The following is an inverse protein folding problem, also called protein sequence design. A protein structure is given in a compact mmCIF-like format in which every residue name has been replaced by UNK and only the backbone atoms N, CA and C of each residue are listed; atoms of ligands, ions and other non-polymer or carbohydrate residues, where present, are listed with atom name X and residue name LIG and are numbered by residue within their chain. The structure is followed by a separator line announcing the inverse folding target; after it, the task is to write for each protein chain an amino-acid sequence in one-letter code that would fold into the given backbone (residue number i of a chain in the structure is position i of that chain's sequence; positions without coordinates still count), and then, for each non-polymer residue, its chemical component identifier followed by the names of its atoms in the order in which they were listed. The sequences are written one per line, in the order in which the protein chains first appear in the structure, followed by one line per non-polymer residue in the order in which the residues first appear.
data_IF_610291634246
#
_entry.id   IF_610291634246
#
_cell.length_a   1.000
_cell.length_b   1.000
_cell.length_c   1.000
_cell.angle_alpha   90.00
_cell.angle_beta   90.00
_cell.angle_gamma   90.00
#
_symmetry.space_group_name_H-M   'P 1'
#
loop_
_entity.id
_entity.type
_entity.pdbx_description
1 polymer ?
#
# COMPACT_ATOMS: atom_id res chain seq x y z
N UNK A 1 -3.71 11.83 -28.92
CA UNK A 1 -3.58 12.57 -27.85
C UNK A 1 -3.64 12.24 -26.91
N UNK A 2 -3.35 11.58 -25.38
CA UNK A 2 -3.57 11.18 -24.08
C UNK A 2 -4.95 11.91 -23.46
N UNK A 3 -5.59 11.69 -22.77
CA UNK A 3 -6.48 12.43 -21.88
C UNK A 3 -5.47 13.59 -20.70
N UNK A 4 -4.21 13.06 -20.29
CA UNK A 4 -3.65 14.12 -19.56
C UNK A 4 -3.05 15.18 -20.51
N UNK A 5 -2.85 14.79 -21.64
CA UNK A 5 -2.09 15.88 -22.69
C UNK A 5 -3.01 16.87 -23.47
N UNK A 6 -4.72 16.52 -23.32
CA UNK A 6 -5.79 17.46 -23.19
C UNK A 6 -6.24 18.23 -22.43
N UNK A 7 -6.24 17.65 -21.26
CA UNK A 7 -6.04 17.75 -19.98
C UNK A 7 -5.14 19.68 -19.83
N UNK A 8 -4.25 19.10 -19.83
CA UNK A 8 -2.78 20.15 -19.93
C UNK A 8 -2.59 21.41 -21.10
N UNK A 9 -3.30 20.51 -22.18
CA UNK A 9 -3.94 21.71 -23.36
C UNK A 9 -5.38 23.30 -23.23
N UNK A 10 -5.92 22.56 -22.05
CA UNK A 10 -7.62 23.13 -21.44
C UNK A 10 -6.89 24.05 -20.36
N UNK A 11 -6.15 23.61 -19.72
CA UNK A 11 -5.57 24.24 -18.43
C UNK A 11 -4.18 24.86 -18.08
N UNK A 12 -4.17 26.30 -17.48
CA UNK A 12 -3.34 27.16 -17.54
C UNK A 12 -3.46 26.84 -16.36
N UNK A 13 -1.67 26.33 -15.93
CA UNK A 13 -0.96 26.22 -14.82
C UNK A 13 -0.94 27.20 -14.01
N UNK A 14 -0.75 28.27 -14.41
CA UNK A 14 -1.28 29.73 -13.17
C UNK A 14 -2.29 29.74 -12.71
N UNK A 15 -3.68 29.17 -13.41
CA UNK A 15 -4.89 29.16 -12.64
C UNK A 15 -4.94 27.98 -12.00
N UNK A 16 -4.78 26.92 -11.78
CA UNK A 16 -4.67 26.21 -11.60
C UNK A 16 -3.76 26.02 -10.05
N UNK A 17 -2.77 26.90 -10.00
CA UNK A 17 -1.94 26.90 -8.80
C UNK A 17 -2.74 27.99 -8.11
N UNK A 18 -3.40 28.74 -8.83
CA UNK A 18 -3.36 30.63 -8.24
C UNK A 18 -5.03 29.97 -7.16
N UNK A 19 -5.34 28.79 -7.67
CA UNK A 19 -6.68 28.83 -6.89
C UNK A 19 -5.99 27.85 -5.11
N UNK A 20 -4.52 27.82 -5.00
CA UNK A 20 -4.53 27.41 -4.23
C UNK A 20 -3.22 28.39 -3.46
N UNK A 21 -2.67 29.28 -4.25
CA UNK A 21 -1.13 30.15 -3.41
C UNK A 21 -1.08 31.42 -4.29
N UNK A 22 -1.27 32.56 -3.67
CA UNK A 22 -1.52 33.67 -4.01
C UNK A 22 -0.15 33.69 -5.08
N UNK A 23 -0.37 34.09 -6.30
CA UNK A 23 1.05 33.99 -7.39
C UNK A 23 0.99 35.57 -7.76
N UNK A 24 2.19 36.05 -7.45
CA UNK A 24 3.22 37.78 -7.96
C UNK A 24 3.37 37.26 -9.02
N UNK A 25 3.38 37.84 -10.16
CA UNK A 25 4.00 37.98 -11.69
C UNK A 25 5.21 38.60 -11.37
N UNK A 26 6.36 37.89 -11.89
CA UNK A 26 7.63 38.38 -11.82
C UNK A 26 8.42 38.34 -13.19
N UNK A 27 8.29 39.54 -14.20
CA UNK A 27 8.94 38.88 -15.76
C UNK A 27 8.04 37.60 -16.55
N UNK A 28 8.35 36.89 -17.00
CA UNK A 28 7.63 35.51 -17.35
C UNK A 28 7.35 34.34 -16.73
N UNK A 29 7.32 34.40 -15.36
CA UNK A 29 7.40 34.02 -13.93
C UNK A 29 6.64 34.09 -12.83
N UNK A 30 5.87 33.12 -12.89
CA UNK A 30 5.13 33.42 -11.31
C UNK A 30 5.86 33.27 -10.38
N UNK A 31 5.85 33.78 -8.81
CA UNK A 31 6.35 33.77 -7.63
C UNK A 31 5.69 33.75 -6.67
N UNK A 32 5.88 32.71 -5.61
CA UNK A 32 5.19 32.55 -4.21
C UNK A 32 5.86 32.26 -3.46
N UNK A 33 5.56 32.34 -2.28
CA UNK A 33 5.59 31.63 -1.08
C UNK A 33 4.89 29.85 -1.31
N UNK A 34 6.73 28.82 -1.07
CA UNK A 34 6.24 27.31 -1.08
C UNK A 34 4.96 26.95 -0.70
N UNK A 35 3.85 26.57 -1.12
CA UNK A 35 2.70 25.63 -0.32
C UNK A 35 3.10 24.28 0.63
N UNK A 36 4.46 23.81 0.20
CA UNK A 36 4.70 22.36 0.50
C UNK A 36 5.61 22.51 1.87
N UNK A 37 6.86 23.48 2.16
CA UNK A 37 7.56 24.26 3.19
C UNK A 37 7.19 25.63 3.52
N UNK A 38 7.41 25.77 4.93
CA UNK A 38 7.14 26.87 5.38
C UNK A 38 8.33 27.97 5.25
N UNK A 39 8.12 29.30 4.99
CA UNK A 39 9.29 29.93 4.04
C UNK A 39 8.97 31.36 4.07
N UNK A 40 10.32 32.10 4.37
CA UNK A 40 9.55 33.61 4.38
C UNK A 40 9.87 34.54 3.23
N UNK A 41 11.09 34.23 2.62
CA UNK A 41 11.22 34.03 1.12
C UNK A 41 10.19 33.35 -0.04
N UNK A 42 9.64 34.46 -1.39
CA UNK A 42 9.23 33.59 -2.47
C UNK A 42 10.07 32.68 -3.20
N UNK A 43 10.29 31.56 -2.92
CA UNK A 43 11.39 30.40 -3.78
C UNK A 43 10.28 29.45 -4.51
N UNK A 44 8.92 29.62 -4.04
CA UNK A 44 8.19 28.66 -5.39
C UNK A 44 7.58 29.38 -6.63
N UNK A 45 7.93 28.61 -7.77
CA UNK A 45 8.06 29.27 -8.89
C UNK A 45 7.22 28.58 -9.98
N UNK A 46 6.77 29.55 -10.73
CA UNK A 46 5.48 28.96 -11.96
C UNK A 46 6.03 29.10 -13.49
N UNK A 47 6.01 28.31 -13.99
CA UNK A 47 6.80 29.03 -15.42
C UNK A 47 5.66 28.29 -16.57
N UNK A 48 4.65 29.31 -16.87
CA UNK A 48 3.53 29.32 -17.92
C UNK A 48 3.94 28.49 -19.57
N UNK A 49 5.03 29.09 -19.83
CA UNK A 49 5.25 28.73 -21.42
C UNK A 49 5.35 27.37 -21.21
N UNK A 50 6.48 26.74 -20.11
CA UNK A 50 6.62 24.84 -20.27
C UNK A 50 5.65 24.40 -19.15
N UNK A 51 4.62 25.31 -18.81
CA UNK A 51 3.15 24.18 -18.22
C UNK A 51 3.67 23.29 -17.12
N UNK A 52 5.00 24.57 -16.45
CA UNK A 52 5.29 23.53 -14.72
C UNK A 52 5.88 24.90 -14.03
N UNK A 53 5.84 23.97 -12.74
CA UNK A 53 6.21 24.97 -11.67
C UNK A 53 7.65 23.96 -11.01
N UNK A 54 8.19 25.04 -9.95
CA UNK A 54 9.37 24.68 -9.35
C UNK A 54 9.58 25.15 -7.89
N UNK A 55 10.11 24.75 -6.89
CA UNK A 55 10.30 25.20 -5.47
C UNK A 55 11.96 25.42 -5.65
N UNK A 56 12.38 26.46 -5.26
CA UNK A 56 13.57 26.76 -5.17
C UNK A 56 14.39 26.25 -3.55
N UNK A 57 13.72 26.71 -2.85
CA UNK A 57 13.75 26.62 -1.72
C UNK A 57 14.01 25.12 -0.91
N UNK A 58 13.73 25.05 0.38
CA UNK A 58 14.11 23.75 1.07
C UNK A 58 13.18 21.99 0.54
N UNK A 59 12.12 22.46 -0.31
CA UNK A 59 11.53 20.74 -0.47
C UNK A 59 11.95 21.05 -1.77
N UNK A 60 12.83 21.47 -2.63
CA UNK A 60 13.30 21.38 -3.96
C UNK A 60 12.46 20.17 -4.94
N UNK A 61 10.92 20.57 -4.49
CA UNK A 61 10.38 19.22 -5.56
C UNK A 61 9.75 20.32 -6.93
N UNK A 62 9.43 20.00 -7.80
CA UNK A 62 8.56 20.67 -8.58
C UNK A 62 8.01 19.63 -9.81
N UNK A 63 7.48 20.09 -10.86
CA UNK A 63 6.64 18.98 -12.03
C UNK A 63 5.76 20.11 -12.77
N UNK A 64 4.70 19.56 -13.23
CA UNK A 64 3.55 19.77 -14.50
C UNK A 64 2.51 20.21 -12.98
N UNK A 65 1.24 20.51 -14.09
CA UNK A 65 -0.22 20.55 -12.66
C UNK A 65 -0.55 19.12 -12.46
N UNK A 66 -0.33 18.33 -12.84
CA UNK A 66 -0.62 16.95 -12.03
C UNK A 66 0.24 17.10 -11.29
N UNK A 67 1.47 16.68 -11.23
CA UNK A 67 2.39 16.86 -9.77
C UNK A 67 2.31 18.02 -8.84
N UNK A 68 1.60 19.13 -9.16
CA UNK A 68 1.01 19.92 -8.19
C UNK A 68 -0.09 19.61 -7.56
N UNK A 69 -1.10 19.20 -7.95
CA UNK A 69 -2.65 18.80 -7.43
C UNK A 69 -2.29 17.31 -6.85
N UNK A 70 -1.60 16.12 -6.93
CA UNK A 70 -1.61 15.05 -6.64
C UNK A 70 -0.85 15.87 -5.36
N UNK A 71 0.36 16.58 -5.02
CA UNK A 71 1.15 16.65 -4.30
C UNK A 71 0.25 17.59 -2.72
N UNK A 72 -0.66 18.83 -3.55
CA UNK A 72 -1.21 19.32 -2.76
C UNK A 72 -2.50 19.26 -2.02
N UNK A 73 -3.09 18.12 -2.94
CA UNK A 73 -4.58 17.69 -2.55
C UNK A 73 -3.79 15.79 -1.50
N UNK A 74 -2.91 15.54 -1.99
CA UNK A 74 -2.37 14.18 -1.28
C UNK A 74 -3.00 13.12 -2.17
N UNK A 75 -3.55 13.56 -3.12
CA UNK A 75 -4.42 12.26 -3.97
C UNK A 75 -3.09 11.36 -5.35
N UNK A 76 -3.60 10.31 -5.86
CA UNK A 76 -2.64 9.44 -6.61
C UNK A 76 -3.19 10.48 -7.99
N UNK A 77 -2.36 9.92 -9.04
CA UNK A 77 -2.80 10.09 -10.66
C UNK A 77 -3.86 10.47 -11.01
N UNK A 78 -4.59 9.22 -10.75
CA UNK A 78 -6.14 9.01 -11.13
C UNK A 78 -7.09 9.73 -10.61
N UNK A 79 -7.17 9.97 -9.20
CA UNK A 79 -7.47 11.01 -8.64
C UNK A 79 -7.44 12.59 -8.84
N UNK A 80 -5.66 12.63 -9.35
CA UNK A 80 -5.79 13.99 -9.78
C UNK A 80 -6.27 14.55 -11.28
N UNK A 81 -6.13 13.47 -12.23
CA UNK A 81 -6.65 13.47 -13.38
C UNK A 81 -8.55 13.28 -13.16
N UNK A 82 -9.37 13.01 -12.48
CA UNK A 82 -10.67 13.21 -12.07
C UNK A 82 -10.57 14.79 -11.83
N UNK A 83 -9.97 14.71 -10.93
CA UNK A 83 -10.22 16.48 -10.03
C UNK A 83 -9.69 17.78 -11.71
N UNK A 84 -8.70 17.53 -12.36
CA UNK A 84 -8.32 17.86 -13.18
C UNK A 84 -9.24 18.08 -14.54
N UNK A 85 -9.87 17.11 -14.81
CA UNK A 85 -10.63 16.28 -16.40
C UNK A 85 -11.78 17.34 -15.97
N UNK A 86 -12.48 17.45 -14.82
CA UNK A 86 -13.76 18.22 -14.00
C UNK A 86 -13.49 19.83 -14.74
N UNK A 87 -12.37 20.17 -14.08
CA UNK A 87 -12.05 21.57 -14.00
C UNK A 87 -11.86 22.32 -15.55
N UNK A 88 -11.23 20.85 -16.58
CA UNK A 88 -10.89 20.99 -17.70
C UNK A 88 -11.88 21.37 -18.52
N UNK A 89 -13.00 20.57 -18.06
CA UNK A 89 -14.57 20.08 -18.99
C UNK A 89 -14.40 19.03 -20.45
N UNK A 90 -12.89 18.01 -19.62
CA UNK A 90 -13.12 16.73 -20.44
C UNK A 90 -13.47 15.98 -19.63
N UNK A 91 -14.47 15.22 -20.55
CA UNK A 91 -15.37 13.64 -20.20
C UNK A 91 -14.21 12.91 -20.04
N UNK A 92 -13.86 12.41 -19.15
CA UNK A 92 -13.19 10.95 -19.15
C UNK A 92 -14.19 9.89 -19.37
N UNK A 93 -13.54 8.87 -20.40
CA UNK A 93 -14.06 7.87 -20.72
C UNK A 93 -14.70 7.26 -19.44
N UNK A 94 -15.70 6.62 -18.70
CA UNK A 94 -15.89 5.63 -18.16
C UNK A 94 -14.91 4.29 -18.54
N UNK A 95 -14.08 4.16 -17.13
CA UNK A 95 -13.52 2.82 -17.00
C UNK A 95 -14.07 1.59 -17.96
N UNK A 96 -13.39 1.27 -19.11
CA UNK A 96 -13.89 -0.10 -19.96
C UNK A 96 -14.62 -0.80 -18.88
N UNK A 97 -15.11 -1.49 -19.29
CA UNK A 97 -15.65 -3.02 -18.00
C UNK A 97 -14.95 -3.58 -17.97
N UNK A 98 -13.80 -4.23 -18.92
CA UNK A 98 -13.14 -4.54 -18.31
C UNK A 98 -11.91 -4.09 -17.46
N UNK A 99 -11.62 -2.79 -17.15
CA UNK A 99 -11.28 -1.79 -16.10
C UNK A 99 -12.20 -1.68 -14.96
N UNK A 100 -13.19 -1.61 -14.87
CA UNK A 100 -13.83 -1.94 -13.68
C UNK A 100 -13.95 -3.06 -13.49
N UNK A 101 -14.36 -4.23 -13.89
CA UNK A 101 -13.96 -5.42 -13.34
C UNK A 101 -12.75 -5.87 -12.70
N UNK A 102 -12.02 -5.22 -13.00
CA UNK A 102 -10.52 -5.88 -12.48
C UNK A 102 -10.23 -4.97 -11.33
N UNK A 103 -10.70 -3.93 -11.38
CA UNK A 103 -10.31 -2.84 -9.69
C UNK A 103 -11.33 -3.16 -8.60
N UNK A 104 -12.70 -3.77 -9.53
CA UNK A 104 -13.30 -4.57 -8.33
C UNK A 104 -13.25 -5.72 -7.88
N UNK A 105 -12.67 -7.14 -8.56
CA UNK A 105 -11.84 -7.94 -8.57
C UNK A 105 -10.74 -8.04 -7.74
N UNK A 106 -9.80 -6.63 -7.89
CA UNK A 106 -8.77 -6.53 -6.97
C UNK A 106 -9.23 -5.79 -5.70
N UNK A 107 -10.30 -5.17 -5.67
CA UNK A 107 -10.78 -4.88 -4.17
C UNK A 107 -11.35 -5.71 -3.03
N UNK A 108 -12.29 -6.82 -3.49
CA UNK A 108 -12.41 -8.08 -3.06
C UNK A 108 -11.34 -9.04 -2.84
N UNK A 109 -10.23 -8.76 -3.04
CA UNK A 109 -9.14 -9.32 -2.97
C UNK A 109 -8.88 -9.09 -1.54
N UNK A 110 -8.46 -7.91 -1.38
CA UNK A 110 -8.10 -6.48 -0.67
C UNK A 110 -9.04 -7.23 0.88
N UNK A 111 -10.09 -7.54 0.50
CA UNK A 111 -11.33 -7.27 1.66
C UNK A 111 -10.63 -8.92 2.12
N UNK A 112 -10.41 -10.00 1.40
CA UNK A 112 -9.97 -11.45 1.72
C UNK A 112 -9.09 -10.77 2.50
N UNK A 113 -7.81 -10.09 2.25
CA UNK A 113 -6.78 -10.14 2.55
C UNK A 113 -6.59 -9.37 4.08
N UNK A 114 -7.92 -8.29 4.28
CA UNK A 114 -8.03 -7.54 5.57
C UNK A 114 -8.82 -8.78 6.30
N UNK A 115 -9.47 -9.81 5.70
CA UNK A 115 -10.42 -10.77 6.80
C UNK A 115 -9.42 -11.89 7.44
N UNK A 116 -8.17 -11.81 6.24
CA UNK A 116 -7.50 -12.83 6.91
C UNK A 116 -6.17 -12.43 8.05
N UNK A 117 -6.11 -10.93 7.65
CA UNK A 117 -5.01 -10.06 8.73
C UNK A 117 -5.79 -10.40 10.12
N UNK A 118 -6.89 -9.97 10.21
CA UNK A 118 -7.97 -9.70 11.43
C UNK A 118 -8.11 -11.25 12.50
N UNK A 119 -8.24 -11.87 11.33
CA UNK A 119 -8.05 -13.46 11.82
C UNK A 119 -7.17 -14.08 12.33
N UNK A 120 -5.81 -13.53 11.79
CA UNK A 120 -4.39 -14.01 12.60
C UNK A 120 -4.26 -12.97 13.60
N UNK A 121 -4.50 -12.39 13.52
CA UNK A 121 -4.36 -10.64 14.92
C UNK A 121 -5.34 -11.83 15.94
N UNK A 122 -6.67 -12.16 16.04
CA UNK A 122 -7.31 -12.24 16.86
C UNK A 122 -6.76 -13.91 17.40
N UNK A 123 -6.18 -15.00 16.33
CA UNK A 123 -5.74 -16.05 16.91
C UNK A 123 -4.17 -15.49 17.88
N UNK A 124 -3.51 -14.28 17.20
CA UNK A 124 -2.51 -14.01 18.31
C UNK A 124 -2.73 -13.88 19.93
N UNK A 125 -3.87 -12.57 19.82
CA UNK A 125 -4.29 -12.17 21.40
C UNK A 125 -4.68 -13.31 22.26
N UNK A 126 -6.15 -14.15 21.51
CA UNK A 126 -6.64 -14.84 22.29
C UNK A 126 -6.64 -16.53 21.74
N UNK A 127 -6.12 -17.02 21.05
CA UNK A 127 -5.60 -18.62 21.00
C UNK A 127 -5.29 -19.20 22.04
N UNK A 128 -5.36 -20.02 23.26
CA UNK A 128 -4.11 -20.70 23.37
C UNK A 128 -2.94 -21.57 22.93
N UNK A 129 -3.68 -21.84 21.21
CA UNK A 129 -2.57 -21.97 20.44
C UNK A 129 -1.46 -21.72 19.96
N UNK A 130 -1.28 -20.25 20.17
CA UNK A 130 -0.48 -18.84 20.51
C UNK A 130 0.43 -18.68 21.20
N UNK A 131 0.43 -19.07 22.32
CA UNK A 131 1.56 -19.39 23.73
C UNK A 131 3.06 -19.15 23.15
N UNK A 132 3.22 -20.05 22.06
CA UNK A 132 4.61 -20.15 21.88
C UNK A 132 5.03 -19.01 20.89
N UNK A 133 4.09 -18.75 19.99
CA UNK A 133 4.06 -17.53 19.27
C UNK A 133 4.41 -16.22 19.91
N UNK A 134 3.33 -16.15 21.00
CA UNK A 134 3.70 -15.08 22.02
C UNK A 134 4.58 -14.76 22.35
N UNK A 135 5.10 -15.69 23.37
CA UNK A 135 6.68 -16.38 23.97
C UNK A 135 7.70 -15.48 23.11
N UNK A 136 7.62 -15.82 21.74
CA UNK A 136 8.42 -15.85 20.67
C UNK A 136 8.76 -14.30 20.09
N UNK A 137 8.04 -13.65 19.94
CA UNK A 137 7.44 -12.07 19.83
C UNK A 137 8.15 -11.15 21.08
N UNK A 138 7.92 -12.20 22.55
CA UNK A 138 8.14 -11.11 23.78
C UNK A 138 9.79 -11.69 23.92
N UNK A 139 10.51 -12.49 23.56
CA UNK A 139 11.78 -13.02 23.42
C UNK A 139 12.58 -11.89 22.25
N UNK A 140 11.72 -11.23 21.52
CA UNK A 140 12.42 -10.54 20.16
C UNK A 140 12.57 -8.97 20.81
N UNK A 141 11.68 -9.09 21.64
CA UNK A 141 11.67 -7.46 22.35
C UNK A 141 10.59 -6.47 22.04
N UNK A 142 9.66 -7.43 21.10
CA UNK A 142 8.66 -6.62 20.57
C UNK A 142 7.14 -5.78 21.47
N UNK A 143 7.07 -5.22 21.96
CA UNK A 143 6.02 -4.58 22.94
C UNK A 143 4.55 -4.42 22.19
N UNK A 144 3.22 -4.93 23.17
CA UNK A 144 1.84 -4.52 22.57
C UNK A 144 1.51 -3.70 21.76
N UNK A 145 1.95 -2.66 21.99
CA UNK A 145 1.76 -1.83 20.86
C UNK A 145 2.23 -1.36 19.60
N UNK A 146 3.65 -2.30 19.22
CA UNK A 146 4.03 -2.53 18.17
C UNK A 146 3.56 -4.01 17.26
N UNK A 147 2.86 -4.68 17.97
CA UNK A 147 2.48 -5.89 17.48
C UNK A 147 1.02 -5.53 16.74
N UNK A 148 -0.11 -4.46 17.36
CA UNK A 148 -1.04 -4.16 17.23
C UNK A 148 -0.94 -3.10 16.06
N UNK A 149 -0.07 -2.35 15.98
CA UNK A 149 0.27 -1.01 14.94
C UNK A 149 0.79 -2.09 13.48
N UNK A 150 1.22 -3.23 13.76
CA UNK A 150 1.26 -4.01 11.92
C UNK A 150 0.48 -4.88 12.28
N UNK A 151 -0.31 -5.24 13.17
CA UNK A 151 -1.30 -6.27 13.12
C UNK A 151 -0.95 -7.51 12.73
N UNK A 152 0.18 -7.85 13.78
CA UNK A 152 1.03 -9.38 13.52
C UNK A 152 -0.33 -10.21 14.57
N UNK A 153 0.04 -11.86 13.66
CA UNK A 153 -0.75 -12.62 14.17
C UNK A 153 0.24 -14.01 14.22
N UNK A 154 -0.93 -14.95 14.22
CA UNK A 154 -0.47 -16.57 14.06
C UNK A 154 -1.58 -17.31 13.16
N UNK A 155 -0.40 -17.95 12.39
CA UNK A 155 -1.36 -19.02 11.65
C UNK A 155 -1.69 -20.04 12.56
N UNK A 156 -2.79 -20.64 13.27
CA UNK A 156 -2.79 -21.93 13.71
C UNK A 156 -2.31 -23.08 13.35
N UNK A 157 -1.87 -24.17 13.73
CA UNK A 157 -1.64 -25.08 12.91
C UNK A 157 -3.03 -26.44 12.59
N UNK A 158 -3.23 -25.73 11.40
CA UNK A 158 -4.52 -26.01 11.09
C UNK A 158 -4.62 -26.44 9.61
N UNK A 159 -4.75 -27.34 8.77
CA UNK A 159 -4.92 -27.42 7.29
C UNK A 159 -6.05 -26.49 6.67
N UNK A 160 -6.89 -26.09 7.26
CA UNK A 160 -8.21 -25.39 7.00
C UNK A 160 -9.09 -24.40 7.73
N UNK A 161 -8.45 -24.31 8.94
CA UNK A 161 -8.76 -23.23 10.23
C UNK A 161 -8.83 -21.38 8.85
N UNK A 162 -7.91 -21.42 8.56
CA UNK A 162 -8.12 -19.88 7.86
C UNK A 162 -9.42 -20.06 6.83
N UNK A 163 -9.20 -20.98 5.36
CA UNK A 163 -10.41 -21.74 4.77
C UNK A 163 -11.75 -21.45 5.08
N UNK A 164 -11.97 -22.08 6.01
CA UNK A 164 -12.99 -22.73 6.62
C UNK A 164 -13.63 -20.96 7.29
N UNK A 165 -13.13 -20.39 7.77
CA UNK A 165 -13.36 -19.12 8.56
C UNK A 165 -13.64 -18.08 6.73
N UNK A 166 -13.13 -18.05 5.73
CA UNK A 166 -13.09 -17.12 5.27
C UNK A 166 -14.27 -17.97 4.05
N UNK A 167 -14.69 -18.92 4.36
CA UNK A 167 -16.02 -19.26 3.81
C UNK A 167 -17.08 -18.98 4.34
N UNK A 168 -17.35 -18.75 5.34
CA UNK A 168 -18.21 -18.66 6.39
C UNK A 168 -18.34 -16.94 6.14
N UNK A 169 -17.66 -16.17 5.97
CA UNK A 169 -17.99 -15.06 5.53
C UNK A 169 -18.51 -15.26 3.42
N UNK A 170 -18.57 -15.84 3.39
CA UNK A 170 -19.17 -16.34 1.82
C UNK A 170 -18.07 -15.97 0.31
N UNK A 171 -16.66 -15.95 0.65
CA UNK A 171 -15.70 -15.90 0.18
C UNK A 171 -15.75 -17.01 -0.64
N UNK A 172 -15.11 -16.94 -1.91
CA UNK A 172 -15.04 -18.52 -2.81
C UNK A 172 -13.95 -19.13 -3.04
N UNK A 173 -13.50 -20.70 -3.05
CA UNK A 173 -12.52 -20.59 -2.99
C UNK A 173 -11.44 -20.26 -3.94
N UNK A 174 -12.03 -20.08 -4.97
CA UNK A 174 -11.16 -19.89 -6.22
C UNK A 174 -10.71 -18.06 -5.73
N UNK A 175 -10.96 -17.01 -5.06
CA UNK A 175 -11.21 -15.97 -4.70
C UNK A 175 -9.96 -16.10 -3.52
N UNK A 176 -9.99 -17.25 -2.24
CA UNK A 176 -9.07 -17.10 -1.53
C UNK A 176 -8.14 -17.92 -2.11
N UNK A 177 -7.61 -18.51 -3.06
CA UNK A 177 -6.56 -19.16 -3.71
C UNK A 177 -5.92 -17.93 -4.79
N UNK A 178 -6.46 -17.53 -4.69
CA UNK A 178 -6.74 -16.20 -5.92
C UNK A 178 -5.23 -14.86 -5.03
N UNK A 179 -5.88 -14.81 -3.84
CA UNK A 179 -5.59 -14.63 -2.50
C UNK A 179 -3.93 -14.66 -2.27
N UNK A 180 -3.81 -16.03 -2.58
CA UNK A 180 -2.46 -16.19 -1.86
C UNK A 180 -2.75 -17.06 -0.46
N UNK A 181 -3.63 -17.13 0.00
CA UNK A 181 -4.01 -17.63 1.47
C UNK A 181 -3.90 -19.31 1.60
N UNK A 182 -4.51 -20.07 0.53
CA UNK A 182 -4.28 -21.38 0.10
C UNK A 182 -3.60 -21.75 -1.02
N UNK A 183 -3.27 -23.27 -0.74
CA UNK A 183 -2.79 -24.26 -1.77
C UNK A 183 -3.30 -25.11 -2.12
N UNK A 184 -3.21 -24.90 -4.00
CA UNK A 184 -3.91 -26.30 -4.15
C UNK A 184 -3.20 -27.22 -4.63
N UNK A 185 -3.68 -28.53 -4.42
CA UNK A 185 -2.60 -29.97 -4.60
C UNK A 185 -3.66 -30.89 -5.47
N UNK A 186 -3.33 -31.33 -6.51
CA UNK A 186 -3.59 -32.01 -7.06
C UNK A 186 -2.95 -33.51 -6.70
N UNK A 187 -3.78 -34.29 -6.61
CA UNK A 187 -3.14 -35.89 -6.38
C UNK A 187 -3.31 -36.71 -7.51
N UNK A 188 -1.90 -36.91 -8.36
CA UNK A 188 -1.90 -37.60 -9.84
C UNK A 188 -2.74 -38.84 -9.62
N UNK A 189 -2.51 -39.72 -8.55
CA UNK A 189 -3.13 -40.61 -8.31
C UNK A 189 -4.62 -41.14 -8.74
N UNK A 190 -5.28 -39.90 -8.22
CA UNK A 190 -6.90 -40.03 -8.02
C UNK A 190 -7.71 -38.62 -8.86
N UNK A 191 -6.63 -38.09 -9.30
CA UNK A 191 -7.07 -36.73 -10.08
C UNK A 191 -7.87 -35.80 -9.15
N UNK A 192 -7.63 -36.21 -7.98
CA UNK A 192 -8.44 -35.66 -6.65
C UNK A 192 -8.10 -33.92 -6.25
N UNK A 193 -8.53 -32.73 -6.55
CA UNK A 193 -7.92 -31.58 -6.50
C UNK A 193 -8.54 -31.64 -4.37
N UNK A 194 -7.12 -31.06 -3.83
CA UNK A 194 -7.39 -30.57 -2.34
C UNK A 194 -7.04 -29.25 -2.11
N UNK A 195 -7.46 -28.61 -1.36
CA UNK A 195 -7.23 -27.04 -0.64
C UNK A 195 -6.85 -27.51 0.77
N UNK A 196 -5.37 -26.02 0.93
CA UNK A 196 -5.28 -26.27 2.62
C UNK A 196 -4.94 -24.81 3.06
N UNK A 197 -4.94 -24.37 3.89
CA UNK A 197 -4.05 -23.11 4.30
C UNK A 197 -2.25 -23.18 4.07
N UNK A 198 -2.50 -22.10 3.29
CA UNK A 198 -0.71 -21.67 2.96
C UNK A 198 -0.10 -21.84 4.23
N UNK A 199 -0.45 -20.90 5.47
CA UNK A 199 0.15 -20.47 7.11
C UNK A 199 -0.54 -21.28 7.70
N UNK A 200 0.85 -22.01 8.64
CA UNK A 200 0.27 -23.05 9.20
C UNK A 200 1.23 -22.69 10.03
N UNK A 201 1.02 -22.70 11.56
CA UNK A 201 2.05 -22.86 12.66
C UNK A 201 2.97 -21.77 12.77
N UNK A 202 2.70 -20.67 12.46
CA UNK A 202 3.45 -19.38 12.22
C UNK A 202 3.16 -18.13 12.74
N UNK A 203 4.63 -17.48 12.94
CA UNK A 203 3.87 -15.37 13.20
C UNK A 203 3.54 -15.01 11.95
N UNK A 204 2.79 -14.30 11.32
CA UNK A 204 2.04 -13.55 10.41
C UNK A 204 2.27 -12.33 10.45
N UNK A 205 2.76 -12.06 9.37
CA UNK A 205 2.44 -9.80 9.55
C UNK A 205 2.35 -10.04 8.01
N UNK A 206 1.56 -9.00 8.31
CA UNK A 206 0.61 -8.33 7.01
C UNK A 206 1.40 -7.93 6.42
N UNK A 207 1.74 -7.59 5.05
CA UNK A 207 2.50 -6.67 4.36
C UNK A 207 1.42 -6.00 3.39
N UNK A 208 1.81 -4.65 3.89
CA UNK A 208 0.50 -3.35 3.28
C UNK A 208 1.46 -2.61 2.18
N UNK A 209 0.26 -2.30 0.86
CA UNK A 209 0.81 -1.26 0.13
C UNK A 209 1.27 0.47 0.69
N UNK A 210 1.35 1.04 -0.15
CA UNK A 210 1.88 2.53 0.20
C UNK A 210 0.32 3.12 0.69
N UNK A 211 -0.75 2.90 0.89
CA UNK A 211 -2.18 2.93 1.41
C UNK A 211 -2.38 2.59 2.44
N UNK A 212 -1.74 1.40 3.14
CA UNK A 212 -1.81 0.82 4.22
C UNK A 212 -2.90 -0.33 4.23
N UNK A 213 -3.06 -0.85 2.55
CA UNK A 213 -3.81 -1.98 2.65
C UNK A 213 -3.48 -2.95 2.21
N UNK A 214 -3.71 -4.34 3.32
CA UNK A 214 -3.22 -5.59 3.11
C UNK A 214 -2.52 -6.02 1.80
N UNK A 215 -1.73 -6.36 1.44
CA UNK A 215 -1.98 -6.78 -0.13
C UNK A 215 -1.10 -8.48 -0.06
N UNK A 216 -0.90 -8.82 0.72
CA UNK A 216 0.04 -10.19 1.09
C UNK A 216 0.67 -10.32 2.54
N UNK A 217 0.79 -11.40 2.81
CA UNK A 217 1.94 -11.86 4.34
C UNK A 217 3.01 -12.16 3.67
N UNK A 218 3.76 -12.09 5.05
CA UNK A 218 5.10 -12.62 5.62
C UNK A 218 4.91 -13.41 6.80
N UNK A 219 5.61 -14.95 6.86
CA UNK A 219 5.19 -15.74 7.88
C UNK A 219 6.65 -16.58 8.40
N UNK A 220 6.84 -16.44 9.40
CA UNK A 220 8.17 -16.99 9.98
C UNK A 220 7.81 -17.98 10.62
N UNK A 221 8.72 -19.21 10.73
CA UNK A 221 8.17 -20.45 11.64
C UNK A 221 8.75 -20.01 12.93
N UNK A 222 8.12 -20.84 14.21
CA UNK A 222 8.65 -20.62 15.47
C UNK A 222 9.32 -22.08 15.53
N UNK A 223 9.10 -22.84 14.99
CA UNK A 223 10.66 -23.91 15.47
C UNK A 223 11.41 -24.36 14.17
N UNK A 224 12.86 -24.89 14.47
CA UNK A 224 13.78 -25.00 13.38
C UNK A 224 13.72 -25.91 12.09
N UNK A 225 12.48 -27.19 13.19
CA UNK A 225 12.46 -28.17 12.07
C UNK A 225 11.63 -27.70 10.67
N UNK A 226 10.52 -26.55 11.11
CA UNK A 226 9.46 -26.53 10.42
C UNK A 226 10.50 -25.84 8.92
N UNK A 227 10.21 -25.91 7.89
CA UNK A 227 10.51 -25.58 6.41
C UNK A 227 9.96 -24.95 5.43
N UNK A 228 10.04 -24.41 4.92
CA UNK A 228 10.79 -22.88 4.65
C UNK A 228 10.91 -22.01 6.67
N UNK A 229 11.76 -21.43 6.73
CA UNK A 229 11.92 -20.96 7.62
C UNK A 229 11.09 -19.56 7.52
N UNK A 230 11.07 -18.75 6.69
CA UNK A 230 10.16 -17.60 6.04
C UNK A 230 9.17 -18.35 5.18
N UNK A 231 7.97 -17.81 5.10
CA UNK A 231 7.32 -18.07 3.86
C UNK A 231 6.53 -16.95 3.39
N UNK A 232 6.31 -16.38 1.88
CA UNK A 232 5.48 -15.25 1.72
C UNK A 232 4.28 -15.83 0.81
N UNK A 233 3.58 -14.65 0.80
CA UNK A 233 2.61 -14.90 -0.02
C UNK A 233 2.93 -15.10 -1.17
N UNK A 234 2.80 -15.97 -2.44
CA UNK A 234 3.09 -16.07 -4.02
C UNK A 234 2.95 -14.67 -4.20
N UNK A 235 2.92 -14.78 -5.86
CA UNK A 235 2.44 -13.83 -7.21
C UNK A 235 1.20 -13.62 -6.95
N UNK A 236 0.35 -12.67 -6.42
CA UNK A 236 -0.75 -12.62 -7.00
C UNK A 236 -1.47 -11.23 -7.55
N UNK A 237 -2.41 -10.76 -7.98
CA UNK A 237 -2.93 -9.77 -8.27
C UNK A 237 -2.72 -8.16 -7.80
N UNK A 238 -2.70 -8.50 -6.39
CA UNK A 238 -2.33 -7.72 -5.22
C UNK A 238 -1.07 -7.33 -4.68
N UNK A 239 -0.01 -8.53 -5.19
CA UNK A 239 1.46 -8.60 -3.89
C UNK A 239 2.40 -8.92 -5.16
N UNK A 240 3.27 -7.96 -5.37
CA UNK A 240 4.26 -8.88 -6.09
C UNK A 240 5.68 -8.23 -5.21
N UNK A 241 6.24 -9.32 -4.86
CA UNK A 241 7.71 -8.87 -4.35
C UNK A 241 8.19 -8.12 -4.16
N UNK A 242 8.60 -7.99 -5.69
CA UNK A 242 10.09 -7.11 -6.45
C UNK A 242 9.14 -5.79 -5.99
N UNK A 243 8.22 -5.04 -5.76
CA UNK A 243 7.63 -3.69 -5.64
C UNK A 243 7.17 -3.50 -4.47
N UNK A 244 7.08 -3.69 -3.34
CA UNK A 244 6.38 -3.83 -2.16
C UNK A 244 7.99 -3.65 -1.02
N UNK A 245 8.33 -2.60 -0.49
CA UNK A 245 8.91 -2.37 0.68
C UNK A 245 7.78 -2.24 1.79
N UNK A 246 8.16 -3.56 3.14
CA UNK A 246 7.49 -3.88 4.13
C UNK A 246 7.85 -2.35 5.51
N UNK A 247 6.53 -2.09 5.83
CA UNK A 247 6.86 -0.79 6.71
C UNK A 247 6.64 0.54 6.08
N UNK A 248 7.12 0.82 4.72
CA UNK A 248 6.38 2.16 4.12
C UNK A 248 5.81 2.56 4.25
N UNK A 249 4.55 2.08 4.28
CA UNK A 249 3.13 2.36 4.83
C UNK A 249 2.82 3.22 5.68
N UNK A 250 3.73 2.93 6.70
CA UNK A 250 3.96 3.63 8.36
C UNK A 250 5.11 4.02 8.73
N UNK A 251 6.40 4.29 7.47
CA UNK A 251 7.45 5.14 7.29
C UNK A 251 7.62 6.69 6.82
N UNK A 252 6.63 6.14 5.80
CA UNK A 252 6.76 7.21 4.65
C UNK A 252 6.63 9.03 5.32
N UNK A 253 5.40 9.13 6.35
CA UNK A 253 5.76 10.13 6.83
C UNK A 253 6.93 11.21 7.30
N UNK A 254 7.71 10.48 8.21
CA UNK A 254 8.95 10.47 9.07
C UNK A 254 10.23 10.26 7.94
N UNK A 255 10.32 9.66 6.77
CA UNK A 255 10.95 9.95 5.81
C UNK A 255 10.65 11.03 5.22
N UNK A 256 9.55 11.39 4.57
CA UNK A 256 9.66 12.95 4.45
C UNK A 256 9.74 13.71 5.04
N UNK A 257 9.69 13.87 6.39
CA UNK A 257 9.77 15.13 7.57
C UNK A 257 11.25 14.93 7.67
N UNK A 258 12.20 13.98 7.83
CA UNK A 258 13.87 13.75 8.03
C UNK A 258 14.66 13.52 6.90
N UNK A 259 13.98 13.61 5.59
CA UNK A 259 14.71 13.66 4.36
C UNK A 259 15.45 12.13 4.98
N UNK A 260 15.76 11.27 5.37
CA UNK A 260 16.09 9.91 5.40
C UNK A 260 15.53 8.50 5.79
N UNK A 261 15.41 7.71 4.96
CA UNK A 261 15.54 6.31 4.91
C UNK A 261 16.37 5.20 5.54
N UNK A 262 16.08 4.67 6.54
CA UNK A 262 17.21 3.41 7.20
C UNK A 262 16.45 2.19 6.37
N UNK A 263 17.27 1.50 5.62
CA UNK A 263 16.72 -0.21 5.13
C UNK A 263 17.15 -0.73 5.43
N UNK A 264 16.73 -2.18 6.06
CA UNK A 264 16.95 -3.33 6.90
C UNK A 264 16.95 -4.46 5.88
N UNK A 265 17.15 -5.90 6.88
CA UNK A 265 17.18 -6.94 5.36
C UNK A 265 15.64 -7.59 5.97
N UNK A 266 15.00 -7.84 7.33
CA UNK A 266 13.95 -8.59 7.87
C UNK A 266 13.07 -8.23 8.41
N UNK A 267 11.65 -8.71 8.47
CA UNK A 267 10.22 -7.97 9.23
C UNK A 267 10.80 -7.70 10.21
N UNK A 268 11.56 -8.52 11.35
CA UNK A 268 11.59 -8.06 12.50
C UNK A 268 12.50 -6.99 12.97
N UNK A 269 13.10 -6.61 12.20
CA UNK A 269 14.64 -5.72 12.04
C UNK A 269 13.89 -4.08 11.80
N UNK A 270 12.33 -4.21 10.68
CA UNK A 270 11.83 -3.15 10.61
C UNK A 270 10.83 -2.71 11.77
N UNK A 271 10.53 -3.94 12.43
CA UNK A 271 9.47 -3.88 13.44
C UNK A 271 10.71 -3.09 15.08
N UNK A 272 11.74 -3.73 14.85
CA UNK A 272 12.15 -3.18 15.73
C UNK A 272 13.28 -2.06 15.73
N UNK A 273 13.09 -1.26 14.14
CA UNK A 273 13.46 0.07 13.66
C UNK A 273 11.85 1.20 13.97
N UNK A 274 10.78 0.12 14.57
CA UNK A 274 9.72 1.08 14.49
C UNK A 274 9.12 1.25 15.73
N UNK A 275 9.45 0.49 16.81
CA UNK A 275 9.42 0.27 18.18
C UNK A 275 10.44 1.72 19.10
#
# INVERSE_FOLDING_TARGET
MSVAEEIKDRLDIVDVVSAYVPLRKAGRVYKALCPFHQEKTPSFVVFPESGTWRCFGACGTGGDLFAFVMKRENLDFREALEVLAQKAGVSLAPPDQATSERDQYRDKLREINQAAALYFHSQLQSSPAAADARVYLERRGLDSATIDAFQMGYAPDSWDSLLGYLRQRGYTQEDILAAGLIIEKEFEETGRVSHYDRFRQRVVVPIRDIRGQVVGFGARALTSDQQPKYLNTPQTPLFDKSSILFGLDASRQAIRAKGKAIIVEGYMDVLACHQ
#
